data_IF_034482649366
#
_entry.id   IF_034482649366
#
_cell.length_a   1.000
_cell.length_b   1.000
_cell.length_c   1.000
_cell.angle_alpha   90.00
_cell.angle_beta   90.00
_cell.angle_gamma   90.00
#
_symmetry.space_group_name_H-M   'P 1'
#
loop_
_entity.id
_entity.type
_entity.pdbx_description
1 polymer ?
#
# COMPACT_ATOMS: atom_id res chain seq x y z
N UNK A 1 -43.34 16.89 -3.23
CA UNK A 1 -42.73 16.27 -2.16
C UNK A 1 -42.69 16.89 -0.70
N UNK A 2 -42.93 16.34 0.28
CA UNK A 2 -43.38 16.83 1.86
C UNK A 2 -42.25 16.92 2.44
N UNK A 3 -41.89 18.17 3.43
CA UNK A 3 -40.97 18.55 3.89
C UNK A 3 -40.56 17.16 4.68
N UNK A 4 -40.94 16.42 5.09
CA UNK A 4 -40.48 14.59 5.87
C UNK A 4 -39.71 14.16 4.82
N UNK A 5 -40.69 14.08 3.87
CA UNK A 5 -39.64 13.24 2.94
C UNK A 5 -38.51 13.59 2.44
N UNK A 6 -38.39 14.94 1.80
CA UNK A 6 -37.03 15.79 1.91
C UNK A 6 -35.95 15.56 2.63
N UNK A 7 -36.38 15.55 4.02
CA UNK A 7 -35.52 14.95 5.31
C UNK A 7 -35.32 14.33 5.21
N UNK A 8 -36.31 13.10 5.04
CA UNK A 8 -35.92 11.67 5.03
C UNK A 8 -34.50 11.46 3.85
N UNK A 9 -35.11 11.47 2.80
CA UNK A 9 -33.98 11.72 1.67
C UNK A 9 -32.59 12.28 1.71
N UNK A 10 -32.51 12.80 2.43
CA UNK A 10 -31.20 13.71 2.85
C UNK A 10 -30.81 13.05 4.07
N UNK A 11 -31.44 12.05 4.89
CA UNK A 11 -30.69 11.45 5.93
C UNK A 11 -30.37 10.03 4.91
N UNK A 12 -31.01 9.90 4.20
CA UNK A 12 -30.61 8.62 3.71
C UNK A 12 -29.60 8.95 2.62
N UNK A 13 -29.35 9.95 2.04
CA UNK A 13 -28.38 10.49 1.17
C UNK A 13 -27.10 10.94 2.13
N UNK A 14 -27.36 11.19 3.03
CA UNK A 14 -26.11 11.38 4.34
C UNK A 14 -25.65 9.91 4.99
N UNK A 15 -26.59 9.44 4.70
CA UNK A 15 -26.27 7.80 5.38
C UNK A 15 -25.24 7.17 4.48
N UNK A 16 -25.66 7.29 3.12
CA UNK A 16 -25.26 7.01 1.87
C UNK A 16 -23.21 7.30 1.69
N UNK A 17 -23.45 8.60 2.17
CA UNK A 17 -22.10 9.41 1.32
C UNK A 17 -22.04 9.34 3.24
N UNK A 18 -22.13 9.03 4.01
CA UNK A 18 -20.86 9.10 4.96
C UNK A 18 -20.78 7.24 5.12
N UNK A 19 -21.57 6.40 4.87
CA UNK A 19 -20.57 5.00 4.58
C UNK A 19 -19.93 4.64 3.50
N UNK A 20 -19.93 5.72 2.42
CA UNK A 20 -19.27 5.51 1.49
C UNK A 20 -17.77 6.45 1.94
N UNK A 21 -17.72 7.32 2.29
CA UNK A 21 -17.15 7.77 3.41
C UNK A 21 -16.00 7.19 4.58
N UNK A 22 -16.94 6.02 4.74
CA UNK A 22 -16.45 5.91 5.59
C UNK A 22 -14.60 4.90 6.04
N UNK A 23 -14.06 6.79 6.53
CA UNK A 23 -12.97 6.10 6.96
C UNK A 23 -12.12 5.13 8.32
N UNK A 24 -13.24 4.84 8.62
CA UNK A 24 -13.17 3.65 10.33
C UNK A 24 -12.58 2.63 9.22
N UNK A 25 -12.88 1.85 8.09
CA UNK A 25 -11.99 0.49 7.48
C UNK A 25 -10.72 1.48 7.13
N UNK A 26 -10.10 2.21 6.82
CA UNK A 26 -9.39 2.91 6.59
C UNK A 26 -7.84 2.67 7.74
N UNK A 27 -8.70 3.18 8.51
CA UNK A 27 -8.10 3.58 9.78
C UNK A 27 -7.46 2.05 11.07
N UNK A 28 -8.01 0.68 10.04
CA UNK A 28 -8.19 -0.45 10.54
C UNK A 28 -6.97 -0.75 10.22
N UNK A 29 -6.26 -0.50 8.99
CA UNK A 29 -5.30 -0.92 8.42
C UNK A 29 -3.65 -0.16 8.91
N UNK A 30 -3.97 0.67 9.08
CA UNK A 30 -2.73 1.38 9.86
C UNK A 30 -1.78 0.74 10.63
N UNK A 31 -2.15 -0.65 11.33
CA UNK A 31 -1.07 -1.55 12.21
C UNK A 31 -0.90 -3.02 11.27
N UNK A 32 -1.49 -2.64 9.97
CA UNK A 32 -1.04 -4.25 8.96
C UNK A 32 -0.15 -2.97 8.08
N UNK A 33 -0.31 -1.54 7.97
CA UNK A 33 0.51 -1.22 6.75
C UNK A 33 2.01 -1.00 7.47
N UNK A 34 1.96 -0.79 9.21
CA UNK A 34 3.50 -0.15 9.78
C UNK A 34 4.27 -1.66 9.85
N UNK A 35 3.17 -3.08 10.03
CA UNK A 35 3.99 -4.66 10.01
C UNK A 35 4.49 -4.73 8.56
N UNK A 36 3.49 -4.64 7.47
CA UNK A 36 3.82 -4.56 6.36
C UNK A 36 5.22 -4.10 5.63
N UNK A 37 5.43 -2.39 6.40
CA UNK A 37 6.50 -1.66 6.18
C UNK A 37 7.72 -2.36 6.54
N UNK A 38 7.60 -2.69 7.85
CA UNK A 38 9.11 -4.05 8.26
C UNK A 38 8.98 -5.25 7.56
N UNK A 39 7.96 -5.84 6.84
CA UNK A 39 8.17 -6.91 6.14
C UNK A 39 9.08 -6.83 4.96
N UNK A 40 8.07 -5.70 3.73
CA UNK A 40 8.66 -4.98 2.43
C UNK A 40 9.60 -4.65 2.74
N UNK A 41 9.64 -3.95 3.50
CA UNK A 41 11.49 -2.81 3.83
C UNK A 41 12.86 -3.42 4.15
N UNK A 42 12.37 -4.77 4.82
CA UNK A 42 13.31 -6.27 4.62
C UNK A 42 13.68 -6.97 3.76
N UNK A 43 12.50 -7.27 2.42
CA UNK A 43 12.14 -7.97 1.48
C UNK A 43 13.31 -7.26 0.70
N UNK A 44 12.93 -5.37 0.51
CA UNK A 44 13.77 -4.67 -0.60
C UNK A 44 15.38 -4.53 -0.07
N UNK A 45 15.33 -4.74 1.59
CA UNK A 45 17.05 -4.63 1.80
C UNK A 45 17.79 -6.20 2.01
N UNK A 46 17.17 -7.37 1.71
CA UNK A 46 17.29 -8.74 1.16
C UNK A 46 17.82 -8.86 -0.45
N UNK A 47 17.13 -7.98 -0.72
CA UNK A 47 17.28 -7.69 -2.45
C UNK A 47 18.56 -7.82 -2.59
N UNK A 48 18.58 -6.04 -2.08
CA UNK A 48 19.93 -5.73 -2.12
C UNK A 48 20.48 -6.37 -1.65
N UNK A 49 21.18 -7.24 -0.76
CA UNK A 49 21.87 -7.48 -0.56
C UNK A 49 22.31 -8.81 -1.07
N UNK A 50 21.24 -9.99 -1.64
CA UNK A 50 21.69 -10.45 -2.59
C UNK A 50 22.16 -10.15 -3.91
N UNK A 51 22.06 -9.31 -3.88
CA UNK A 51 22.12 -8.73 -5.56
C UNK A 51 24.03 -8.36 -5.02
N UNK A 52 24.57 -8.02 -3.95
CA UNK A 52 25.72 -7.39 -3.52
C UNK A 52 26.31 -8.72 -3.30
N UNK A 53 25.87 -10.11 -3.32
CA UNK A 53 26.45 -11.54 -3.04
C UNK A 53 26.43 -11.94 -4.47
N UNK A 54 26.45 -11.31 -5.81
CA UNK A 54 26.56 -11.71 -6.63
C UNK A 54 25.11 -12.71 -7.17
N UNK A 55 24.15 -12.98 -6.76
CA UNK A 55 22.98 -13.56 -6.92
C UNK A 55 21.94 -12.83 -7.59
N UNK A 56 22.46 -13.88 -9.33
CA UNK A 56 21.58 -12.61 -10.24
C UNK A 56 20.36 -14.03 -10.94
N UNK A 57 20.37 -15.04 -10.70
CA UNK A 57 19.57 -16.22 -11.01
C UNK A 57 18.29 -15.82 -10.39
N UNK A 58 17.03 -16.39 -10.61
CA UNK A 58 15.80 -15.65 -10.20
C UNK A 58 15.14 -16.57 -9.33
N UNK A 59 16.07 -17.70 -8.98
CA UNK A 59 15.67 -18.69 -7.90
C UNK A 59 15.64 -18.22 -6.14
N UNK A 60 16.65 -17.09 -5.93
CA UNK A 60 16.73 -16.53 -4.59
C UNK A 60 15.66 -15.43 -4.28
N UNK A 61 15.42 -14.65 -5.26
CA UNK A 61 14.82 -13.95 -5.58
C UNK A 61 13.25 -14.15 -5.55
N UNK A 62 12.64 -15.20 -6.42
CA UNK A 62 11.16 -15.65 -5.99
C UNK A 62 10.89 -16.06 -4.71
N UNK A 63 11.73 -16.77 -3.77
CA UNK A 63 11.91 -17.63 -3.02
C UNK A 63 11.68 -16.61 -1.86
N UNK A 64 12.33 -15.74 -1.68
CA UNK A 64 12.51 -14.23 -1.04
C UNK A 64 11.18 -13.47 -1.38
N UNK A 65 10.23 -13.54 -2.39
CA UNK A 65 9.41 -12.47 -2.08
C UNK A 65 7.94 -13.75 -2.49
N UNK A 66 8.02 -14.65 -2.74
CA UNK A 66 7.17 -15.64 -2.39
C UNK A 66 6.76 -15.95 -1.14
N UNK A 67 7.92 -16.24 0.04
CA UNK A 67 7.48 -16.59 1.12
C UNK A 67 7.53 -14.69 1.69
N UNK A 68 7.67 -13.79 1.96
CA UNK A 68 6.98 -12.38 2.20
C UNK A 68 5.76 -12.34 1.80
N UNK A 69 5.11 -12.55 0.33
CA UNK A 69 4.22 -12.44 0.45
C UNK A 69 2.85 -13.47 0.96
N UNK A 70 3.46 -14.70 1.10
CA UNK A 70 2.88 -15.63 2.32
C UNK A 70 2.39 -15.33 3.21
N UNK A 71 3.82 -14.24 3.82
CA UNK A 71 3.55 -13.81 5.16
C UNK A 71 3.06 -12.37 5.33
N UNK A 72 2.69 -11.79 4.11
CA UNK A 72 1.77 -10.23 4.08
C UNK A 72 0.27 -10.50 3.72
N UNK A 73 -0.12 -12.02 3.04
CA UNK A 73 -0.89 -12.35 3.27
C UNK A 73 -1.72 -12.79 4.20
N UNK A 74 -0.96 -13.69 4.65
CA UNK A 74 -1.50 -14.12 6.30
C UNK A 74 -2.09 -13.25 7.07
N UNK A 75 -1.04 -12.10 7.50
CA UNK A 75 -0.92 -11.26 8.45
C UNK A 75 -2.05 -10.38 8.13
N UNK A 76 -2.40 -9.99 6.84
CA UNK A 76 -3.99 -9.46 6.59
C UNK A 76 -4.97 -10.47 7.20
N UNK A 77 -4.98 -11.46 7.18
CA UNK A 77 -6.00 -12.13 7.43
C UNK A 77 -6.32 -12.72 8.96
N UNK A 78 -5.16 -12.47 9.71
CA UNK A 78 -5.09 -13.04 10.95
C UNK A 78 -5.14 -11.57 11.98
N UNK A 79 -4.80 -10.57 11.22
CA UNK A 79 -5.06 -8.98 12.17
C UNK A 79 -6.46 -8.78 11.56
N UNK A 80 -7.35 -9.00 10.66
CA UNK A 80 -8.53 -8.95 10.74
C UNK A 80 -9.70 -9.95 11.07
N UNK A 81 -9.15 -11.17 11.86
CA UNK A 81 -9.61 -12.34 12.01
C UNK A 81 -10.24 -11.72 13.72
N UNK A 82 -11.84 -11.22 13.62
CA UNK A 82 -12.11 -10.87 14.56
C UNK A 82 -13.03 -9.53 14.53
N UNK A 83 -12.62 -9.05 13.28
CA UNK A 83 -13.67 -7.55 12.41
C UNK A 83 -14.97 -8.11 11.88
N UNK A 84 -16.20 -7.78 12.32
CA UNK A 84 -17.23 -8.76 11.69
C UNK A 84 -16.80 -8.37 10.38
N UNK A 85 -16.86 -9.87 9.54
CA UNK A 85 -17.45 -9.97 7.72
C UNK A 85 -18.27 -9.02 6.92
N UNK A 86 -18.54 -8.10 7.74
CA UNK A 86 -19.65 -6.87 7.03
C UNK A 86 -18.76 -6.98 5.88
N UNK A 87 -19.67 -6.21 4.38
CA UNK A 87 -19.47 -6.22 3.50
C UNK A 87 -17.89 -5.30 3.50
N UNK A 88 -16.92 -5.64 2.86
CA UNK A 88 -15.69 -5.16 2.78
C UNK A 88 -16.29 -3.35 2.23
N UNK A 89 -15.76 -2.84 2.76
CA UNK A 89 -15.87 -1.07 2.49
C UNK A 89 -15.60 -1.12 0.86
N UNK A 90 -16.22 -0.01 0.20
CA UNK A 90 -15.46 0.73 -1.49
C UNK A 90 -14.17 0.73 -1.15
N UNK A 91 -13.65 2.20 -0.36
CA UNK A 91 -12.52 1.76 -0.03
C UNK A 91 -11.36 0.75 0.32
N UNK A 92 -11.80 -0.60 0.94
CA UNK A 92 -11.43 -2.07 0.78
C UNK A 92 -10.81 -2.77 0.18
N UNK A 93 -11.62 -2.48 -1.15
CA UNK A 93 -11.87 -2.79 -2.51
C UNK A 93 -11.23 -2.50 -2.91
N UNK A 94 -10.77 -0.85 -3.59
CA UNK A 94 -10.24 -0.28 -4.14
C UNK A 94 -8.53 -0.39 -3.40
N UNK A 95 -8.63 -0.25 -2.24
CA UNK A 95 -7.08 -0.53 -1.73
C UNK A 95 -6.66 -2.28 -1.77
N UNK A 96 -7.19 -3.14 -1.32
CA UNK A 96 -7.10 -4.63 -2.35
C UNK A 96 -6.57 -4.23 -3.98
N UNK A 97 -7.45 -3.79 -4.68
CA UNK A 97 -7.38 -3.44 -6.49
C UNK A 97 -5.85 -3.10 -6.67
N UNK A 98 -5.71 -1.79 -5.79
CA UNK A 98 -4.34 -1.22 -6.40
C UNK A 98 -2.89 -1.94 -5.44
N UNK A 99 -3.40 -2.90 -4.77
CA UNK A 99 -2.45 -3.95 -4.45
C UNK A 99 -2.04 -4.64 -5.25
N UNK A 100 -3.16 -5.16 -5.25
CA UNK A 100 -2.90 -6.52 -6.35
C UNK A 100 -2.35 -6.40 -7.44
N UNK A 101 -2.91 -5.12 -8.00
CA UNK A 101 -2.67 -4.64 -9.57
C UNK A 101 -1.20 -4.31 -9.40
N UNK A 102 -0.44 -3.64 -8.58
CA UNK A 102 0.94 -3.46 -8.31
C UNK A 102 2.05 -4.50 -8.34
N UNK A 103 1.24 -5.23 -7.75
CA UNK A 103 2.18 -6.98 -7.74
C UNK A 103 1.99 -7.05 -8.87
N UNK A 104 1.17 -7.71 -9.30
CA UNK A 104 0.96 -8.30 -10.75
C UNK A 104 1.78 -7.70 -11.35
N UNK A 105 2.01 -6.34 -11.99
CA UNK A 105 2.95 -5.38 -12.69
C UNK A 105 4.45 -5.77 -12.44
N UNK A 106 4.74 -5.75 -10.70
CA UNK A 106 6.01 -6.26 -10.44
C UNK A 106 6.48 -7.68 -11.07
N UNK A 107 5.56 -8.66 -10.43
CA UNK A 107 5.75 -9.88 -11.46
C UNK A 107 5.90 -10.35 -13.03
N UNK A 108 5.12 -9.49 -13.84
CA UNK A 108 5.09 -9.09 -14.83
C UNK A 108 6.35 -8.15 -15.32
N UNK A 109 6.68 -7.38 -14.84
CA UNK A 109 8.02 -6.80 -15.19
C UNK A 109 9.18 -7.81 -15.29
N UNK A 110 8.81 -8.72 -14.09
CA UNK A 110 10.24 -9.69 -13.52
C UNK A 110 10.27 -10.55 -14.62
N UNK A 111 9.22 -11.12 -15.23
CA UNK A 111 8.77 -12.08 -16.07
C UNK A 111 9.90 -11.81 -17.77
N UNK A 112 9.29 -10.38 -17.74
CA UNK A 112 9.52 -9.60 -19.08
C UNK A 112 11.14 -9.42 -18.95
N UNK A 113 11.49 -9.50 -17.55
CA UNK A 113 13.08 -8.94 -17.82
C UNK A 113 13.85 -10.33 -18.01
N UNK A 114 13.01 -11.45 -17.49
CA UNK A 114 13.91 -13.01 -17.51
C UNK A 114 13.90 -13.30 -19.25
N UNK A 115 12.66 -13.04 -19.87
CA UNK A 115 12.74 -13.30 -20.79
C UNK A 115 12.94 -12.32 -22.17
N UNK A 116 13.37 -11.79 -21.45
CA UNK A 116 14.28 -10.87 -22.72
C UNK A 116 16.18 -10.63 -22.27
N UNK A 117 16.00 -11.47 -21.42
CA UNK A 117 17.24 -11.66 -20.50
C UNK A 117 17.94 -11.12 -20.40
N UNK A 118 17.69 -9.84 -19.36
CA UNK A 118 18.06 -8.84 -18.74
C UNK A 118 19.62 -9.28 -17.40
N UNK A 119 20.17 -9.27 -17.25
CA UNK A 119 20.78 -9.44 -16.15
C UNK A 119 19.99 -9.33 -14.43
N UNK A 120 18.87 -8.30 -14.51
CA UNK A 120 18.09 -7.76 -13.61
C UNK A 120 16.50 -8.28 -13.41
N UNK A 121 16.38 -8.97 -12.68
CA UNK A 121 14.61 -9.38 -12.11
C UNK A 121 14.25 -8.49 -12.16
N UNK A 122 14.95 -6.89 -11.33
CA UNK A 122 14.04 -6.01 -10.81
C UNK A 122 15.18 -4.93 -10.94
N UNK A 123 14.35 -4.14 -11.77
CA UNK A 123 14.91 -3.01 -11.93
C UNK A 123 14.49 -1.67 -10.53
N UNK A 124 15.09 -1.05 -9.66
CA UNK A 124 14.50 -0.11 -8.77
C UNK A 124 13.87 0.69 -9.11
N UNK A 125 14.87 1.75 -10.20
CA UNK A 125 13.43 2.52 -11.04
C UNK A 125 12.18 2.05 -11.38
N UNK A 126 12.09 1.08 -11.68
CA UNK A 126 10.90 0.44 -12.50
C UNK A 126 9.73 0.58 -11.21
N UNK A 127 10.01 0.00 -10.10
CA UNK A 127 9.77 -0.51 -8.99
C UNK A 127 9.00 0.69 -8.66
N UNK A 128 9.74 1.52 -8.41
CA UNK A 128 9.38 3.41 -8.25
C UNK A 128 8.44 4.15 -8.89
N UNK A 129 8.35 3.40 -9.83
CA UNK A 129 7.61 3.87 -11.14
C UNK A 129 5.55 3.46 -10.76
N UNK A 130 6.08 1.84 -10.89
CA UNK A 130 4.61 1.23 -9.83
C UNK A 130 4.01 1.84 -9.21
N UNK A 131 5.16 2.05 -8.31
CA UNK A 131 4.64 2.80 -6.59
C UNK A 131 4.03 3.92 -6.51
N UNK A 132 4.47 4.71 -7.67
CA UNK A 132 4.17 6.10 -7.86
C UNK A 132 2.55 6.26 -8.23
N UNK A 133 2.50 5.16 -9.52
CA UNK A 133 1.24 5.02 -10.27
C UNK A 133 0.27 4.20 -9.13
N UNK A 134 0.92 3.82 -8.06
CA UNK A 134 0.12 2.75 -6.88
C UNK A 134 -0.50 4.16 -6.02
N UNK A 135 0.12 4.95 -5.31
CA UNK A 135 -0.18 6.20 -4.76
C UNK A 135 -0.76 7.42 -5.25
N UNK A 136 -0.11 6.96 -6.57
CA UNK A 136 -1.22 8.19 -7.34
C UNK A 136 -2.81 7.59 -7.39
N UNK A 137 -3.17 6.73 -7.65
CA UNK A 137 -4.58 6.28 -7.63
C UNK A 137 -5.17 5.82 -6.24
N UNK A 138 -4.01 5.59 -4.72
CA UNK A 138 -4.22 6.50 -3.22
C UNK A 138 -4.48 7.64 -3.23
N UNK A 139 -4.16 8.37 -3.88
CA UNK A 139 -4.43 9.71 -3.63
C UNK A 139 -6.00 10.28 -4.75
N UNK A 140 -6.33 9.59 -5.44
CA UNK A 140 -7.75 9.95 -6.45
C UNK A 140 -8.81 9.48 -5.39
N UNK A 141 -8.49 8.32 -4.51
CA UNK A 141 -9.11 7.44 -3.19
C UNK A 141 -9.22 8.14 -2.14
N UNK A 142 -8.19 8.50 -1.74
CA UNK A 142 -8.06 9.17 -0.14
C UNK A 142 -6.76 10.11 0.20
N UNK A 143 -7.41 11.45 -0.95
CA UNK A 143 -6.59 12.86 -0.57
C UNK A 143 -5.69 12.95 -1.69
N UNK A 144 -4.96 14.22 -1.05
CA UNK A 144 -4.02 14.65 -1.87
C UNK A 144 -2.55 14.69 -1.28
N UNK A 145 -2.52 14.14 0.29
CA UNK A 145 -1.45 13.26 0.78
C UNK A 145 -0.49 12.44 0.07
N UNK A 146 -0.81 11.89 -0.50
CA UNK A 146 -1.06 10.48 -1.39
C UNK A 146 -0.54 10.99 -2.65
N UNK A 147 -0.56 11.83 -3.25
CA UNK A 147 0.18 12.16 -4.33
C UNK A 147 1.27 13.07 -4.20
N UNK A 148 1.66 13.33 -2.90
CA UNK A 148 3.05 13.58 -2.32
C UNK A 148 3.83 12.45 -2.28
N UNK A 149 2.80 11.60 -1.95
CA UNK A 149 4.12 10.07 -1.88
C UNK A 149 4.18 9.71 -3.54
N UNK A 150 3.20 9.67 -3.74
CA UNK A 150 3.45 9.37 -5.67
C UNK A 150 4.58 10.05 -5.95
N UNK A 151 4.64 11.62 -5.73
CA UNK A 151 5.81 12.54 -6.39
C UNK A 151 7.14 12.33 -5.65
N UNK A 152 7.36 11.90 -4.96
CA UNK A 152 8.33 11.44 -4.24
C UNK A 152 9.11 10.00 -4.84
N UNK A 153 8.05 9.17 -4.66
CA UNK A 153 8.61 7.75 -5.14
C UNK A 153 8.71 7.84 -6.88
N UNK A 154 8.30 8.87 -7.88
CA UNK A 154 8.69 9.33 -9.31
C UNK A 154 9.79 9.98 -9.32
N UNK A 155 10.09 10.78 -8.22
CA UNK A 155 11.84 11.62 -7.98
C UNK A 155 12.76 10.34 -8.07
N UNK A 156 12.24 9.64 -7.11
CA UNK A 156 13.29 8.70 -6.60
C UNK A 156 13.52 7.53 -7.83
N UNK A 157 12.47 7.62 -8.54
CA UNK A 157 12.62 6.78 -9.75
C UNK A 157 13.89 7.31 -10.72
N UNK A 158 13.84 8.62 -10.68
CA UNK A 158 15.11 9.27 -11.31
C UNK A 158 16.17 9.42 -11.37
N UNK A 159 16.33 9.80 -10.18
CA UNK A 159 16.96 9.86 -8.84
C UNK A 159 18.17 8.10 -9.21
N UNK A 160 17.40 6.88 -9.02
CA UNK A 160 18.00 5.60 -8.61
C UNK A 160 18.60 4.93 -10.14
N UNK A 161 18.14 5.88 -11.32
CA UNK A 161 19.16 5.38 -12.20
C UNK A 161 20.82 5.66 -12.41
N UNK A 162 20.84 7.18 -10.60
CA UNK A 162 22.61 7.36 -10.50
C UNK A 162 22.84 6.04 -9.78
N UNK A 163 21.83 5.48 -9.08
CA UNK A 163 22.01 4.57 -7.38
C UNK A 163 22.08 3.32 -7.88
N UNK A 164 22.39 2.54 -9.08
CA UNK A 164 22.24 1.05 -9.42
C UNK A 164 22.88 0.41 -8.65
N UNK A 165 24.06 0.63 -7.72
CA UNK A 165 24.37 -0.39 -6.81
C UNK A 165 23.63 -0.63 -5.48
N UNK A 166 22.97 0.25 -5.32
CA UNK A 166 22.06 0.08 -4.02
C UNK A 166 20.81 0.58 -4.10
N UNK A 167 20.31 0.76 -5.80
CA UNK A 167 19.17 1.20 -5.62
C UNK A 167 17.88 0.53 -4.72
N UNK A 168 18.11 -1.19 -4.22
CA UNK A 168 16.94 -1.92 -3.59
C UNK A 168 17.30 -1.25 -2.13
N UNK A 169 18.51 -0.97 -1.77
CA UNK A 169 18.65 -0.66 -0.30
C UNK A 169 17.88 0.94 -0.09
N UNK A 170 18.35 1.82 -0.93
CA UNK A 170 17.09 2.76 -1.25
C UNK A 170 15.61 2.88 -1.11
N UNK A 171 15.13 2.08 -2.05
CA UNK A 171 13.66 1.37 -2.49
C UNK A 171 13.23 1.18 -0.99
N UNK A 172 14.23 0.34 -0.60
CA UNK A 172 13.53 -0.70 0.94
C UNK A 172 13.22 0.73 2.67
N UNK A 173 14.25 1.51 2.08
CA UNK A 173 14.19 2.57 3.07
C UNK A 173 13.17 3.71 2.70
N UNK A 174 12.81 3.98 1.57
CA UNK A 174 11.87 4.90 0.89
C UNK A 174 10.66 4.11 1.27
N UNK A 175 10.27 3.07 1.08
CA UNK A 175 8.95 1.91 1.19
C UNK A 175 8.94 2.23 2.28
N UNK A 176 9.66 1.71 3.43
CA UNK A 176 9.59 1.71 4.93
C UNK A 176 9.18 2.94 5.38
N UNK A 177 9.48 4.05 5.16
CA UNK A 177 9.31 5.62 5.94
C UNK A 177 7.63 5.71 4.81
N UNK A 178 7.54 5.61 3.69
CA UNK A 178 6.40 6.31 3.08
C UNK A 178 5.11 5.23 4.20
N UNK A 179 5.04 3.80 3.68
CA UNK A 179 4.22 2.87 4.48
C UNK A 179 4.09 3.27 5.36
N UNK A 180 5.48 3.05 6.79
CA UNK A 180 5.11 2.88 8.00
C UNK A 180 4.57 4.26 8.34
N UNK A 181 5.21 5.62 7.82
CA UNK A 181 4.80 6.74 8.24
C UNK A 181 3.21 7.16 8.15
N UNK A 182 2.48 6.59 6.96
CA UNK A 182 1.13 6.32 6.27
C UNK A 182 0.50 5.90 7.57
N UNK A 183 0.89 4.28 7.78
CA UNK A 183 0.31 3.42 8.57
C UNK A 183 0.23 3.71 10.11
N UNK A 184 0.96 4.78 10.29
CA UNK A 184 1.29 5.26 12.00
C UNK A 184 0.23 6.52 11.97
N UNK A 185 0.25 7.46 10.82
CA UNK A 185 -1.02 8.30 10.98
C UNK A 185 -2.21 7.85 11.29
N UNK A 186 -2.55 6.59 10.15
CA UNK A 186 -3.76 5.79 10.21
C UNK A 186 -4.26 5.37 11.56
N UNK A 187 -3.33 4.70 12.17
CA UNK A 187 -3.29 4.15 13.71
C UNK A 187 -3.61 5.32 14.64
N UNK A 188 -2.76 6.48 14.67
CA UNK A 188 -2.65 7.69 15.48
C UNK A 188 -4.58 8.10 15.55
N UNK A 189 -4.78 8.58 13.91
CA UNK A 189 -6.23 8.76 13.60
C UNK A 189 -7.00 7.65 14.29
N UNK A 190 -7.10 6.59 14.07
CA UNK A 190 -7.90 5.78 15.01
C UNK A 190 -7.75 5.84 16.62
N UNK A 191 -6.92 5.96 16.86
CA UNK A 191 -6.60 5.79 18.64
C UNK A 191 -7.23 6.99 19.03
N UNK A 192 -7.13 8.61 18.34
CA UNK A 192 -7.78 9.43 18.71
C UNK A 192 -9.18 9.24 18.46
N UNK A 193 -10.20 8.48 17.41
CA UNK A 193 -11.63 8.51 17.51
C UNK A 193 -11.66 7.58 18.31
N UNK A 194 -11.43 6.38 18.91
CA UNK A 194 -11.88 5.47 20.14
C UNK A 194 -11.26 6.30 21.28
N UNK A 195 -10.70 6.77 21.59
CA UNK A 195 -10.33 8.04 22.75
C UNK A 195 -11.54 9.19 23.15
N UNK A 196 -11.74 9.40 21.73
CA UNK A 196 -13.12 10.33 21.74
C UNK A 196 -14.25 9.97 22.04
N UNK A 197 -14.43 8.41 22.28
CA UNK A 197 -15.59 7.90 22.46
C UNK A 197 -16.70 8.28 20.90
N UNK A 198 -16.37 8.56 19.86
CA UNK A 198 -16.43 8.68 18.35
C UNK A 198 -16.88 7.01 17.96
N UNK A 199 -18.24 6.84 17.63
CA UNK A 199 -18.26 5.77 16.79
C UNK A 199 -18.72 5.99 15.53
N UNK A 200 -18.37 7.16 15.02
CA UNK A 200 -18.67 8.09 13.81
C UNK A 200 -17.53 8.19 12.91
N UNK A 201 -17.60 7.91 11.13
CA UNK A 201 -16.50 7.94 10.53
C UNK A 201 -16.38 10.07 11.27
N UNK A 202 -14.63 10.00 11.16
CA UNK A 202 -14.72 11.49 10.70
C UNK A 202 -13.41 11.88 9.56
N UNK A 203 -13.90 12.25 8.98
CA UNK A 203 -13.12 13.00 7.29
C UNK A 203 -11.52 13.55 8.30
N UNK A 204 -10.42 12.90 7.50
CA UNK A 204 -9.24 14.17 7.51
C UNK A 204 -8.81 14.15 5.86
#
# INVERSE_FOLDING_TARGET
>A
MNRTEATQALELMRRVVAQARDDTALQNWGAIWMLHAFINGGGFLATDWLWAQGQRGPGAFVLLWGVLLGVNLTSIFLMKRGQQAGVRSFIERQIWAIWTTFIGGLVLVALLNLLLGLDRLFVPAVACVLFAMSFASMGALMGRIWYGMALLFALAALGMTRLEAHGFGVLGGLWFLVQFGSGLALHRARSRRLAAGDTGPRLV
#
